data_IF_011774625375
#
_entry.id   IF_011774625375
#
_cell.length_a   1.000
_cell.length_b   1.000
_cell.length_c   1.000
_cell.angle_alpha   90.00
_cell.angle_beta   90.00
_cell.angle_gamma   90.00
#
_symmetry.space_group_name_H-M   'P 1'
#
loop_
_entity.id
_entity.type
_entity.pdbx_description
1 polymer ?
#
# COMPACT_ATOMS: atom_id res chain seq x y z
N UNK A 1 -4.74 -39.31 12.92
CA UNK A 1 -5.26 -38.11 12.86
C UNK A 1 -4.69 -36.57 12.61
N UNK A 2 -5.31 -35.73 11.52
CA UNK A 2 -5.20 -34.62 10.71
C UNK A 2 -4.95 -33.41 11.93
N UNK A 3 -3.58 -32.56 12.08
CA UNK A 3 -3.57 -31.50 13.05
C UNK A 3 -4.64 -30.65 12.99
N UNK A 4 -5.88 -30.65 13.85
CA UNK A 4 -6.86 -29.36 13.62
C UNK A 4 -6.08 -28.25 14.06
N UNK A 5 -5.28 -27.44 13.24
CA UNK A 5 -5.04 -26.10 13.29
C UNK A 5 -6.28 -25.55 13.88
N UNK A 6 -6.06 -24.47 15.39
CA UNK A 6 -6.89 -24.13 16.00
C UNK A 6 -6.62 -22.81 15.30
N UNK A 7 -7.88 -22.25 15.43
CA UNK A 7 -7.85 -20.44 15.10
C UNK A 7 -7.26 -19.08 15.64
N UNK A 8 -5.64 -19.31 15.49
CA UNK A 8 -5.18 -18.59 15.92
C UNK A 8 -5.75 -16.68 16.25
N UNK A 9 -5.45 -16.00 17.15
CA UNK A 9 -6.74 -15.39 17.04
C UNK A 9 -5.81 -14.37 16.05
N UNK A 10 -6.05 -12.87 15.35
CA UNK A 10 -5.49 -12.58 15.26
C UNK A 10 -4.55 -10.88 15.59
N UNK A 11 -5.29 -10.40 17.05
CA UNK A 11 -4.49 -10.31 18.00
C UNK A 11 -2.92 -10.75 18.44
N UNK A 12 -2.91 -11.81 18.33
CA UNK A 12 -1.54 -12.67 18.14
C UNK A 12 -0.14 -12.43 17.67
N UNK A 13 -0.61 -11.55 16.63
CA UNK A 13 0.22 -11.91 15.35
C UNK A 13 1.39 -11.07 15.45
N UNK A 14 2.67 -11.55 16.33
CA UNK A 14 3.92 -10.23 16.72
C UNK A 14 4.55 -10.34 15.31
N UNK A 15 5.00 -9.25 15.50
CA UNK A 15 6.02 -7.96 14.38
C UNK A 15 5.22 -7.99 13.07
N UNK A 16 3.93 -7.18 13.71
CA UNK A 16 3.11 -6.73 12.67
C UNK A 16 2.48 -5.54 12.74
N UNK A 17 2.13 -4.47 11.56
CA UNK A 17 1.68 -3.83 11.51
C UNK A 17 0.14 -3.05 11.27
N UNK A 18 -0.45 -3.42 11.68
CA UNK A 18 -2.49 -3.59 11.50
C UNK A 18 -2.62 -2.24 10.80
N UNK A 19 -2.56 -1.93 9.74
CA UNK A 19 -3.80 -0.52 9.36
C UNK A 19 -5.05 -0.71 9.80
N UNK A 20 -5.71 -2.00 9.38
CA UNK A 20 -7.48 -1.92 10.15
C UNK A 20 -7.79 -3.40 10.11
N UNK A 21 -8.35 -3.47 11.18
CA UNK A 21 -8.80 -4.61 11.52
C UNK A 21 -10.52 -5.12 11.44
N UNK A 22 -11.58 -5.91 10.60
CA UNK A 22 -12.60 -5.97 10.71
C UNK A 22 -13.35 -7.18 10.49
N UNK A 23 -14.57 -7.37 10.65
CA UNK A 23 -15.61 -8.69 10.70
C UNK A 23 -16.62 -8.94 10.27
N UNK A 24 -16.73 -9.48 9.32
CA UNK A 24 -17.90 -9.45 8.83
C UNK A 24 -19.05 -11.03 8.97
N UNK A 25 -19.95 -10.78 8.75
CA UNK A 25 -20.92 -12.24 9.38
C UNK A 25 -21.44 -12.86 7.61
N UNK A 26 -21.00 -14.06 7.87
CA UNK A 26 -21.56 -14.61 6.25
C UNK A 26 -22.82 -15.52 6.71
N UNK A 27 -23.88 -15.75 6.35
CA UNK A 27 -24.72 -16.32 6.19
C UNK A 27 -25.11 -17.51 5.25
N UNK A 28 -26.11 -18.49 5.62
CA UNK A 28 -25.70 -19.97 4.68
C UNK A 28 -26.71 -19.06 3.59
N UNK A 29 -27.07 -19.78 2.47
CA UNK A 29 -28.42 -19.74 1.54
C UNK A 29 -28.37 -19.36 0.12
N UNK A 30 -27.50 -18.28 0.38
CA UNK A 30 -27.09 -17.30 -0.51
C UNK A 30 -25.61 -16.87 -1.06
N UNK A 31 -25.48 -16.85 -2.49
CA UNK A 31 -24.12 -15.98 -3.01
C UNK A 31 -23.90 -14.66 -1.68
N UNK A 32 -23.06 -13.90 -1.33
CA UNK A 32 -22.78 -13.08 -0.67
C UNK A 32 -20.98 -12.57 -0.72
N UNK A 33 -21.10 -11.32 -0.85
CA UNK A 33 -19.54 -10.52 -0.51
C UNK A 33 -19.00 -9.90 0.09
N UNK A 34 -17.81 -10.09 0.89
CA UNK A 34 -17.30 -8.72 1.59
C UNK A 34 -16.53 -8.21 0.75
N UNK A 35 -16.77 -7.08 0.58
CA UNK A 35 -16.24 -5.90 0.01
C UNK A 35 -16.17 -4.57 0.79
N UNK A 36 -14.26 -4.86 1.06
CA UNK A 36 -13.35 -3.78 1.96
C UNK A 36 -12.39 -3.50 0.90
N UNK A 37 -13.01 -2.52 -0.10
CA UNK A 37 -11.62 -2.32 -1.49
C UNK A 37 -11.06 -1.07 -0.76
N UNK A 38 -11.62 -0.12 0.34
CA UNK A 38 -10.99 0.95 0.74
C UNK A 38 -9.68 0.21 1.60
N UNK A 39 -9.38 -0.91 2.06
CA UNK A 39 -8.23 -1.66 2.23
C UNK A 39 -7.58 -2.42 1.18
N UNK A 40 -8.21 -2.57 0.27
CA UNK A 40 -7.58 -3.17 -1.37
C UNK A 40 -8.20 -5.03 -1.00
N UNK A 41 -9.05 -5.30 -0.92
CA UNK A 41 -9.65 -6.91 -0.33
C UNK A 41 -10.85 -6.85 -0.56
N UNK A 42 -11.18 -7.89 -1.74
CA UNK A 42 -12.84 -8.85 -1.76
C UNK A 42 -12.83 -10.22 -1.34
N UNK A 43 -13.95 -10.53 -1.13
CA UNK A 43 -13.89 -12.18 -1.25
C UNK A 43 -14.94 -12.22 -1.11
N UNK A 44 -15.25 -13.22 -2.58
CA UNK A 44 -16.68 -13.79 -3.30
C UNK A 44 -17.33 -15.05 -2.65
N UNK A 45 -17.97 -15.19 -1.94
CA UNK A 45 -18.71 -16.40 -1.10
C UNK A 45 -19.67 -17.05 -2.08
N UNK A 46 -19.49 -18.17 -2.84
CA UNK A 46 -20.57 -18.79 -3.58
C UNK A 46 -21.57 -19.30 -2.68
N UNK A 47 -23.08 -19.66 -3.23
CA UNK A 47 -23.96 -20.79 -2.62
C UNK A 47 -23.26 -22.14 -2.40
N UNK A 48 -23.76 -22.26 -1.59
CA UNK A 48 -23.47 -23.58 -0.83
C UNK A 48 -21.71 -23.39 0.22
N UNK A 49 -21.36 -22.50 -0.45
CA UNK A 49 -20.18 -22.71 0.79
C UNK A 49 -20.07 -22.55 2.41
N UNK A 50 -21.86 -22.22 2.75
CA UNK A 50 -21.79 -22.18 4.10
C UNK A 50 -23.39 -22.78 4.09
N UNK A 51 -23.54 -23.82 5.14
CA UNK A 51 -24.85 -24.42 5.31
C UNK A 51 -26.35 -23.30 5.52
N UNK A 52 -26.96 -23.97 4.96
CA UNK A 52 -28.42 -22.24 5.15
C UNK A 52 -28.75 -22.29 6.83
N UNK A 53 -28.48 -23.35 7.44
CA UNK A 53 -28.24 -22.80 9.26
C UNK A 53 -27.35 -22.38 9.38
N UNK A 54 -26.44 -22.34 8.89
CA UNK A 54 -25.12 -21.35 9.90
C UNK A 54 -24.95 -20.31 9.29
N UNK A 55 -24.07 -19.56 10.29
CA UNK A 55 -22.92 -18.31 10.27
C UNK A 55 -21.43 -18.42 10.07
N UNK A 56 -21.15 -17.79 9.24
CA UNK A 56 -19.43 -17.95 9.86
C UNK A 56 -19.02 -16.15 9.83
N UNK A 57 -18.05 -16.02 10.88
CA UNK A 57 -17.71 -14.69 10.61
C UNK A 57 -16.16 -15.10 10.28
N UNK A 58 -16.23 -14.00 9.13
CA UNK A 58 -14.66 -13.83 8.56
C UNK A 58 -13.99 -12.79 9.14
N UNK A 59 -12.81 -12.83 9.61
CA UNK A 59 -12.04 -11.05 10.29
C UNK A 59 -10.99 -11.03 9.73
N UNK A 60 -10.79 -9.94 8.80
CA UNK A 60 -9.84 -9.79 8.09
C UNK A 60 -9.05 -8.36 8.70
N UNK A 61 -7.41 -8.82 9.01
CA UNK A 61 -6.60 -7.93 8.93
C UNK A 61 -5.96 -6.98 7.94
N UNK A 62 -5.90 -6.03 7.70
CA UNK A 62 -4.88 -5.37 6.71
C UNK A 62 -3.51 -5.37 7.22
N UNK A 63 -2.84 -5.79 6.85
CA UNK A 63 -1.20 -5.35 7.61
C UNK A 63 0.29 -4.58 6.18
N UNK A 64 0.11 -3.75 6.99
CA UNK A 64 0.94 -3.44 5.68
C UNK A 64 2.64 -2.79 6.33
N UNK A 65 3.35 -3.65 6.71
CA UNK A 65 4.80 -3.92 7.45
C UNK A 65 4.19 -5.24 8.44
N UNK A 66 5.77 -5.86 8.19
CA UNK A 66 5.76 -7.12 9.52
C UNK A 66 7.22 -8.06 8.56
N UNK A 67 7.58 -8.33 10.01
CA UNK A 67 8.53 -9.92 9.65
C UNK A 67 8.21 -10.95 8.21
N UNK A 68 7.91 -10.35 7.22
CA UNK A 68 7.88 -11.21 6.63
C UNK A 68 8.86 -11.82 5.35
N UNK A 69 8.80 -13.38 5.15
CA UNK A 69 9.96 -13.75 4.43
C UNK A 69 8.99 -14.22 3.18
N UNK A 70 9.85 -13.25 2.11
CA UNK A 70 8.84 -13.71 0.90
C UNK A 70 10.24 -14.74 -0.15
N UNK A 71 10.08 -15.29 -1.20
CA UNK A 71 10.48 -16.32 -1.75
C UNK A 71 11.99 -15.35 -2.24
N UNK A 72 12.63 -15.95 -3.13
CA UNK A 72 14.06 -15.34 -3.59
C UNK A 72 13.18 -14.28 -5.29
N UNK A 73 14.14 -13.48 -5.37
CA UNK A 73 13.79 -12.53 -6.29
C UNK A 73 12.44 -12.47 -7.02
N UNK A 74 11.16 -12.38 -5.65
CA UNK A 74 10.69 -11.73 -5.69
C UNK A 74 10.07 -10.21 -5.25
N UNK A 75 8.89 -9.62 -5.22
CA UNK A 75 8.98 -8.32 -4.10
C UNK A 75 7.31 -8.27 -3.78
N UNK A 76 7.05 -7.64 -2.92
CA UNK A 76 5.62 -7.62 -2.29
C UNK A 76 5.03 -6.70 -2.95
N UNK A 77 3.80 -6.55 -3.96
CA UNK A 77 3.16 -5.77 -4.44
C UNK A 77 1.61 -5.32 -3.95
N UNK A 78 1.19 -5.64 -3.10
CA UNK A 78 0.11 -5.86 -2.14
C UNK A 78 0.52 -5.39 -1.00
N UNK A 79 -0.86 -5.16 -0.45
CA UNK A 79 -0.68 -5.35 1.75
C UNK A 79 -0.65 -6.79 1.51
N UNK A 80 -0.17 -6.85 2.72
CA UNK A 80 -0.28 -8.53 3.14
C UNK A 80 -1.89 -8.73 4.40
N UNK A 81 -2.74 -9.48 4.02
CA UNK A 81 -4.13 -9.69 4.89
C UNK A 81 -3.82 -11.03 5.51
N UNK A 82 -4.37 -10.87 6.69
CA UNK A 82 -4.53 -12.08 7.38
C UNK A 82 -5.78 -12.26 7.78
N UNK A 83 -6.32 -13.55 7.31
CA UNK A 83 -8.04 -13.79 7.12
C UNK A 83 -8.37 -15.03 8.31
N UNK A 84 -9.05 -14.73 8.73
CA UNK A 84 -9.63 -15.96 9.80
C UNK A 84 -10.74 -15.71 9.53
N UNK A 85 -11.38 -17.42 10.13
CA UNK A 85 -12.79 -18.13 10.07
C UNK A 85 -13.07 -18.69 11.13
N UNK A 86 -15.13 -18.21 12.01
CA UNK A 86 -14.66 -18.60 12.42
C UNK A 86 -15.22 -20.36 12.36
N UNK A 87 -15.70 -20.82 11.57
CA UNK A 87 -15.37 -22.15 10.62
C UNK A 87 -15.08 -22.34 9.16
N UNK A 88 -14.59 -23.04 8.31
CA UNK A 88 -14.56 -23.64 7.19
C UNK A 88 -15.56 -23.55 6.12
N UNK A 89 -15.20 -22.78 5.14
CA UNK A 89 -16.47 -22.91 4.01
C UNK A 89 -16.23 -24.43 3.56
N UNK A 90 -17.27 -24.56 3.00
CA UNK A 90 -17.71 -26.25 2.43
C UNK A 90 -17.03 -26.15 0.97
N UNK A 91 -17.08 -24.92 0.24
CA UNK A 91 -16.56 -25.14 -1.24
C UNK A 91 -15.41 -23.60 -0.74
N UNK A 92 -14.38 -23.94 -2.16
CA UNK A 92 -13.22 -22.41 -2.74
C UNK A 92 -14.66 -21.54 -2.26
N UNK A 93 -14.05 -20.28 -2.14
CA UNK A 93 -14.10 -18.98 -2.49
C UNK A 93 -13.45 -17.73 -3.34
N UNK A 94 -13.84 -16.64 -3.96
CA UNK A 94 -12.95 -15.97 -4.80
C UNK A 94 -12.24 -15.11 -3.74
N UNK A 95 -10.92 -15.23 -4.29
CA UNK A 95 -10.20 -13.68 -2.71
C UNK A 95 -9.64 -12.82 -4.18
N UNK A 96 -9.99 -11.74 -3.82
CA UNK A 96 -9.39 -10.79 -4.82
C UNK A 96 -8.38 -9.26 -3.99
N UNK A 97 -7.31 -9.63 -4.58
CA UNK A 97 -6.56 -9.02 -4.08
C UNK A 97 -5.75 -7.25 -4.41
N UNK A 98 -5.92 -6.05 -3.90
CA UNK A 98 -5.09 -5.23 -4.94
C UNK A 98 -3.87 -5.11 -4.91
N UNK A 99 -3.42 -5.38 -6.32
CA UNK A 99 -1.69 -4.78 -6.71
C UNK A 99 -1.68 -3.34 -6.97
N UNK A 100 -0.50 -2.94 -7.19
CA UNK A 100 0.12 -1.72 -7.27
C UNK A 100 0.94 -1.52 -9.13
N UNK A 101 1.28 -3.29 -9.42
CA UNK A 101 1.81 -3.55 -10.72
C UNK A 101 0.95 -2.60 -11.97
N UNK A 102 1.30 -2.14 -12.87
CA UNK A 102 0.41 -2.18 -13.85
C UNK A 102 0.35 -2.97 -15.30
N UNK A 103 -0.38 -3.69 -15.19
CA UNK A 103 -0.55 -4.48 -16.21
C UNK A 103 -0.90 -4.40 -17.29
N UNK A 104 -0.20 -3.97 -18.70
CA UNK A 104 -0.47 -3.05 -20.18
C UNK A 104 -0.63 -4.51 -20.53
N UNK A 105 -0.26 -5.43 -20.69
CA UNK A 105 -0.07 -7.11 -21.61
C UNK A 105 -0.61 -7.55 -20.89
N UNK A 106 -0.93 -8.90 -21.35
CA UNK A 106 -1.57 -10.38 -21.29
C UNK A 106 -0.32 -10.63 -20.39
N UNK A 107 1.13 -10.38 -21.39
CA UNK A 107 2.36 -11.43 -20.73
C UNK A 107 2.79 -10.87 -19.31
N UNK A 108 2.55 -9.60 -18.49
CA UNK A 108 2.86 -9.05 -17.69
C UNK A 108 2.52 -9.80 -16.36
N UNK A 109 1.01 -10.27 -16.77
CA UNK A 109 0.19 -10.81 -16.01
C UNK A 109 0.85 -12.81 -15.11
N UNK A 110 2.01 -12.77 -16.08
CA UNK A 110 2.98 -14.29 -15.94
C UNK A 110 3.72 -13.65 -14.69
N UNK A 111 3.86 -12.44 -14.47
CA UNK A 111 5.15 -12.14 -13.72
C UNK A 111 4.29 -11.72 -11.93
N UNK A 112 3.20 -12.00 -11.86
CA UNK A 112 2.16 -12.06 -10.60
C UNK A 112 2.25 -13.38 -10.03
N UNK A 113 1.89 -13.36 -9.08
CA UNK A 113 1.17 -14.63 -7.81
C UNK A 113 1.12 -13.87 -6.79
N UNK A 114 -0.07 -15.03 -6.24
CA UNK A 114 -0.26 -14.99 -4.72
C UNK A 114 1.00 -15.59 -3.97
N UNK A 115 1.25 -15.30 -2.83
CA UNK A 115 1.92 -15.41 -2.22
C UNK A 115 1.05 -15.98 -0.68
N UNK A 116 1.11 -17.25 0.53
CA UNK A 116 0.51 -17.22 1.37
C UNK A 116 1.46 -17.85 2.34
N UNK A 117 1.30 -17.16 3.63
CA UNK A 117 2.44 -17.78 4.77
C UNK A 117 1.03 -18.40 6.02
N UNK A 118 1.28 -20.12 6.22
CA UNK A 118 0.38 -20.81 7.13
C UNK A 118 0.92 -20.59 8.42
N UNK A 119 1.73 -20.15 8.20
CA UNK A 119 2.90 -19.83 10.04
C UNK A 119 1.48 -18.86 10.51
N UNK A 120 1.45 -18.61 11.73
CA UNK A 120 0.78 -17.80 12.68
C UNK A 120 2.69 -17.32 13.17
N UNK A 121 3.70 -17.74 13.59
CA UNK A 121 4.68 -17.45 14.03
C UNK A 121 5.67 -16.51 12.99
N UNK A 122 5.99 -15.43 13.46
CA UNK A 122 7.30 -14.78 13.25
C UNK A 122 8.68 -15.59 13.11
N UNK A 123 9.58 -15.45 12.25
CA UNK A 123 9.06 -14.53 10.70
C UNK A 123 8.19 -15.18 10.05
N UNK A 124 7.19 -15.01 9.40
CA UNK A 124 6.27 -15.45 8.22
C UNK A 124 6.83 -15.87 7.13
N UNK A 125 7.07 -17.20 6.66
CA UNK A 125 7.34 -17.47 5.64
C UNK A 125 6.18 -18.06 4.56
N UNK A 126 6.35 -16.58 3.34
CA UNK A 126 5.51 -17.00 2.46
C UNK A 126 6.29 -18.08 1.59
N UNK A 127 4.94 -18.30 0.74
CA UNK A 127 5.21 -19.60 -0.76
C UNK A 127 4.34 -19.30 -1.55
N UNK A 128 4.60 -19.38 -2.86
CA UNK A 128 4.03 -19.02 -4.09
C UNK A 128 2.99 -20.12 -4.44
N UNK A 129 1.54 -19.44 -4.48
CA UNK A 129 0.62 -20.23 -4.70
C UNK A 129 0.49 -20.34 -6.21
N UNK A 130 0.43 -21.49 -6.82
CA UNK A 130 0.24 -21.90 -7.90
C UNK A 130 -1.64 -21.42 -8.41
N UNK A 131 -1.46 -20.42 -9.99
CA UNK A 131 -2.83 -20.08 -9.84
C UNK A 131 -2.83 -18.62 -10.00
N UNK A 132 -4.63 -18.27 -9.76
CA UNK A 132 -4.57 -17.23 -9.91
C UNK A 132 -4.79 -16.28 -11.07
N UNK A 133 -5.64 -15.37 -11.28
CA UNK A 133 -5.95 -14.60 -12.41
C UNK A 133 -5.47 -12.54 -12.65
N UNK A 134 -5.16 -12.80 -13.13
CA UNK A 134 -4.58 -11.05 -13.11
C UNK A 134 -5.00 -10.52 -14.81
N UNK A 135 -5.56 -9.34 -14.84
CA UNK A 135 -6.37 -9.15 -16.10
C UNK A 135 -5.60 -7.72 -16.92
N UNK A 136 -5.16 -7.62 -17.83
CA UNK A 136 -4.48 -5.94 -18.61
C UNK A 136 -5.21 -5.07 -18.16
N UNK A 137 -4.95 -3.71 -17.31
CA UNK A 137 -5.45 -2.66 -17.31
C UNK A 137 -6.06 -2.90 -15.28
N UNK A 138 -5.85 -3.84 -15.02
CA UNK A 138 -6.39 -4.48 -13.86
C UNK A 138 -5.67 -4.15 -12.51
N UNK A 139 -6.58 -3.44 -11.51
CA UNK A 139 -5.40 -3.40 -10.16
C UNK A 139 -5.81 -4.51 -9.22
N UNK A 140 -6.44 -5.91 -9.37
CA UNK A 140 -6.70 -6.30 -9.04
C UNK A 140 -6.31 -8.31 -8.98
N UNK A 141 -5.61 -8.93 -8.41
CA UNK A 141 -5.25 -10.72 -8.93
C UNK A 141 -6.52 -11.05 -8.08
N UNK A 142 -7.14 -12.34 -8.78
CA UNK A 142 -8.07 -12.94 -8.28
C UNK A 142 -7.82 -14.70 -8.05
N UNK A 143 -7.91 -15.18 -6.79
CA UNK A 143 -7.79 -16.69 -6.86
C UNK A 143 -9.06 -17.28 -5.96
N UNK A 144 -9.05 -18.75 -6.36
CA UNK A 144 -10.11 -19.54 -5.43
C UNK A 144 -9.65 -20.18 -4.29
N UNK A 145 -9.59 -19.73 -3.07
CA UNK A 145 -9.17 -20.74 -2.24
C UNK A 145 -9.94 -21.66 -0.85
N UNK A 146 -9.68 -22.00 -0.16
CA UNK A 146 -10.56 -22.89 0.51
C UNK A 146 -9.74 -22.70 2.03
N UNK A 147 -8.35 -22.50 2.18
CA UNK A 147 -7.81 -22.17 3.50
C UNK A 147 -7.10 -21.05 3.53
N UNK A 148 -7.46 -20.07 5.01
CA UNK A 148 -7.38 -18.43 4.88
C UNK A 148 -5.94 -18.47 6.25
N UNK A 149 -5.51 -17.79 5.55
CA UNK A 149 -3.95 -17.33 6.90
C UNK A 149 -3.35 -15.93 6.58
N UNK A 150 -2.47 -16.24 6.18
CA UNK A 150 -1.68 -14.82 5.69
C UNK A 150 -1.86 -14.98 3.83
N UNK A 151 -2.48 -13.85 3.01
CA UNK A 151 -1.87 -13.95 1.69
C UNK A 151 -2.00 -12.51 1.35
N UNK A 152 -1.16 -12.44 0.26
CA UNK A 152 -0.88 -11.52 -0.86
C UNK A 152 -0.49 -11.80 -2.10
N UNK A 153 -0.18 -10.51 -2.40
CA UNK A 153 0.54 -10.45 -4.03
C UNK A 153 1.60 -10.33 -4.56
N UNK A 154 2.54 -10.93 -5.03
CA UNK A 154 4.35 -10.31 -5.13
C UNK A 154 4.35 -10.89 -6.75
N UNK A 155 5.19 -10.23 -7.04
CA UNK A 155 5.94 -10.03 -8.59
C UNK A 155 7.76 -10.66 -8.76
N UNK A 156 7.89 -11.14 -9.55
CA UNK A 156 9.15 -12.02 -9.79
C UNK A 156 9.74 -10.64 -10.44
N UNK A 157 11.12 -10.49 -9.84
CA UNK A 157 12.02 -9.72 -9.94
C UNK A 157 13.35 -10.40 -10.68
N UNK A 158 13.20 -10.36 -11.79
CA UNK A 158 14.09 -11.11 -12.87
C UNK A 158 15.73 -10.42 -13.01
N UNK A 159 16.60 -10.02 -12.12
CA UNK A 159 17.69 -9.57 -12.17
C UNK A 159 18.49 -9.99 -13.50
N UNK A 160 18.22 -10.55 -15.09
CA UNK A 160 18.68 -10.57 -16.35
C UNK A 160 18.04 -10.36 -17.49
N UNK A 161 16.88 -10.29 -17.53
CA UNK A 161 15.54 -9.33 -18.31
C UNK A 161 15.06 -8.70 -17.96
N UNK A 162 14.95 -7.46 -17.85
CA UNK A 162 14.17 -6.37 -17.50
C UNK A 162 12.57 -6.53 -17.94
N UNK A 163 11.66 -7.26 -17.64
CA UNK A 163 10.73 -6.79 -17.65
C UNK A 163 10.05 -5.73 -17.15
N UNK A 164 9.89 -4.42 -17.58
CA UNK A 164 9.48 -3.52 -17.10
C UNK A 164 7.95 -3.73 -16.44
N UNK A 165 7.77 -3.63 -15.34
CA UNK A 165 6.25 -3.51 -14.64
C UNK A 165 6.85 -2.69 -13.86
N UNK A 166 5.77 -1.17 -14.50
CA UNK A 166 5.96 -0.61 -13.94
C UNK A 166 4.56 -0.40 -13.00
N UNK A 167 5.34 -0.06 -11.48
CA UNK A 167 4.53 0.59 -10.48
C UNK A 167 3.48 1.65 -10.05
N UNK A 168 2.73 1.83 -9.90
CA UNK A 168 1.97 3.19 -9.23
C UNK A 168 2.14 2.93 -8.20
N UNK A 169 2.56 4.43 -7.50
CA UNK A 169 3.29 5.24 -6.59
C UNK A 169 2.53 6.33 -6.37
N UNK A 170 2.08 6.46 -4.72
CA UNK A 170 0.97 7.66 -3.98
C UNK A 170 2.08 8.71 -3.28
N UNK A 171 2.08 9.33 -2.89
CA UNK A 171 2.37 10.53 -2.13
C UNK A 171 1.58 11.17 -1.98
N UNK A 172 1.15 11.47 -0.02
CA UNK A 172 0.79 12.20 0.60
C UNK A 172 0.83 13.77 0.81
N UNK A 173 0.58 14.72 0.33
CA UNK A 173 0.41 15.87 0.76
C UNK A 173 0.05 16.14 1.91
N UNK A 174 0.99 17.09 3.08
CA UNK A 174 0.74 17.73 4.50
C UNK A 174 0.95 18.82 4.72
N UNK A 175 0.46 19.62 5.52
CA UNK A 175 0.86 21.03 6.24
C UNK A 175 0.53 21.22 7.05
N UNK A 176 1.86 21.81 7.88
CA UNK A 176 1.92 21.38 9.50
C UNK A 176 2.39 22.93 9.79
N UNK A 177 1.72 24.09 10.73
CA UNK A 177 1.69 25.41 11.02
C UNK A 177 2.75 24.98 12.10
N UNK A 178 4.06 25.57 12.10
CA UNK A 178 5.06 25.50 12.78
C UNK A 178 5.25 26.94 14.10
N UNK A 179 4.69 27.87 13.15
CA UNK A 179 4.73 29.34 13.66
C UNK A 179 3.57 29.83 13.08
N UNK A 180 2.72 30.21 13.59
CA UNK A 180 1.48 31.03 12.42
C UNK A 180 1.82 32.13 11.91
N UNK A 181 1.70 32.26 10.82
CA UNK A 181 2.28 33.02 9.99
C UNK A 181 4.02 33.61 9.69
N UNK A 182 4.42 32.80 10.20
CA UNK A 182 5.79 33.00 10.30
C UNK A 182 6.33 31.70 9.25
N UNK A 183 6.01 30.45 9.44
CA UNK A 183 6.92 29.05 9.77
C UNK A 183 5.92 28.06 9.00
N UNK A 184 6.08 26.97 7.93
CA UNK A 184 4.92 26.12 7.95
C UNK A 184 6.42 25.05 7.46
N UNK A 185 5.89 24.06 7.43
CA UNK A 185 6.52 22.38 7.30
C UNK A 185 5.48 21.58 6.72
N UNK A 186 5.77 21.58 4.85
CA UNK A 186 5.39 20.53 4.42
C UNK A 186 5.57 18.81 4.25
N UNK A 187 4.77 18.55 4.39
CA UNK A 187 5.46 16.53 4.32
C UNK A 187 4.93 16.16 3.34
N UNK A 188 5.72 15.25 2.86
CA UNK A 188 5.61 14.33 1.41
C UNK A 188 5.50 12.88 2.05
N UNK A 189 4.57 12.23 2.02
CA UNK A 189 5.22 10.73 2.58
C UNK A 189 4.42 10.18 1.50
N UNK A 190 6.08 8.93 0.85
CA UNK A 190 5.22 8.37 -0.09
C UNK A 190 5.44 6.92 -0.09
N UNK A 191 4.46 6.06 -0.87
CA UNK A 191 4.04 4.40 -0.50
C UNK A 191 3.74 4.28 -1.94
N UNK A 192 3.93 2.54 -2.43
CA UNK A 192 3.05 2.11 -3.42
C UNK A 192 1.81 2.71 -3.41
N UNK A 193 1.35 2.57 -4.09
CA UNK A 193 -0.34 2.94 -4.59
C UNK A 193 -1.43 1.82 -4.56
N UNK A 194 -1.63 1.88 -3.06
CA UNK A 194 -2.17 0.78 -2.54
C UNK A 194 -3.03 1.31 -1.18
N UNK A 195 -4.84 0.73 -1.42
CA UNK A 195 -5.67 1.23 -0.72
C UNK A 195 -5.21 1.23 1.42
N UNK A 196 -4.61 0.45 1.33
CA UNK A 196 -4.28 -0.24 2.93
C UNK A 196 -2.96 0.96 3.17
N UNK A 197 -2.62 1.21 2.57
CA UNK A 197 -1.25 2.11 2.66
C UNK A 197 -1.59 3.50 2.32
N UNK A 198 -2.50 3.70 1.97
CA UNK A 198 -3.23 5.44 1.72
C UNK A 198 -4.23 5.77 2.81
N UNK A 199 -5.05 4.40 3.37
CA UNK A 199 -5.77 4.57 4.59
C UNK A 199 -4.64 4.46 6.06
N UNK A 200 -3.79 3.59 5.84
CA UNK A 200 -2.69 3.96 6.93
C UNK A 200 -2.35 4.76 7.18
N UNK A 201 -1.60 5.53 6.31
CA UNK A 201 -0.96 6.97 6.26
C UNK A 201 -1.78 8.02 6.45
N UNK A 202 -3.53 8.17 6.08
CA UNK A 202 -4.35 9.31 6.63
C UNK A 202 -4.78 9.20 7.95
N UNK A 203 -4.37 7.39 8.41
CA UNK A 203 -4.58 7.69 10.17
C UNK A 203 -3.09 7.96 10.66
N UNK A 204 -1.97 7.66 10.49
CA UNK A 204 -0.63 8.66 10.88
C UNK A 204 -0.95 10.01 11.29
N UNK A 205 -1.27 10.75 10.29
CA UNK A 205 -1.70 12.37 9.81
C UNK A 205 -2.58 12.76 9.90
N UNK A 206 -3.60 12.38 10.72
CA UNK A 206 -4.99 12.59 10.64
C UNK A 206 -5.43 14.21 11.05
N UNK A 207 -4.36 14.73 12.02
CA UNK A 207 -4.38 16.01 12.60
C UNK A 207 -3.86 16.68 11.79
N UNK A 208 -3.06 16.61 10.43
CA UNK A 208 -2.16 17.52 10.00
C UNK A 208 -3.57 17.85 8.92
N UNK A 209 -3.68 19.28 8.21
CA UNK A 209 -3.78 19.59 7.12
C UNK A 209 -3.75 18.94 5.65
N UNK A 210 -4.13 18.44 5.43
CA UNK A 210 -3.79 17.38 3.96
C UNK A 210 -4.34 18.13 3.06
N UNK A 211 -3.49 18.47 2.08
CA UNK A 211 -3.29 19.78 0.93
C UNK A 211 -4.42 18.74 -0.31
N UNK A 212 -3.05 18.06 -1.15
CA UNK A 212 -2.84 17.65 -2.52
C UNK A 212 -2.30 15.67 -2.04
N UNK A 213 -2.83 15.60 -3.28
CA UNK A 213 -2.43 13.79 -3.40
C UNK A 213 -1.58 14.05 -4.66
N UNK A 214 -0.21 13.08 -4.99
CA UNK A 214 0.06 12.99 -5.95
C UNK A 214 0.52 11.45 -5.93
N UNK A 215 -0.02 11.32 -7.34
CA UNK A 215 -0.04 9.90 -8.16
C UNK A 215 0.92 9.72 -9.35
N UNK A 216 1.41 8.74 -8.85
CA UNK A 216 3.16 8.76 -9.96
C UNK A 216 3.81 7.13 -10.26
N UNK A 217 4.19 7.33 -11.12
CA UNK A 217 4.90 6.07 -11.94
C UNK A 217 6.82 6.65 -12.16
N UNK A 218 7.71 6.05 -12.01
CA UNK A 218 9.24 6.09 -12.39
C UNK A 218 9.30 6.30 -13.85
N UNK A 219 10.13 7.28 -14.11
CA UNK A 219 10.03 7.00 -15.54
C UNK A 219 10.93 5.84 -16.13
N UNK A 220 11.87 5.87 -15.06
CA UNK A 220 13.19 4.51 -15.11
C UNK A 220 13.35 3.57 -13.77
N UNK A 221 13.82 2.38 -14.15
CA UNK A 221 13.55 1.63 -13.08
C UNK A 221 14.95 1.83 -12.65
N UNK A 222 14.51 1.70 -11.48
CA UNK A 222 15.71 2.22 -10.23
C UNK A 222 15.23 3.56 -10.10
N UNK A 223 14.52 4.40 -10.54
CA UNK A 223 14.53 5.88 -10.54
C UNK A 223 14.59 6.33 -9.54
N UNK A 224 14.40 7.38 -9.06
CA UNK A 224 14.23 8.56 -8.16
C UNK A 224 13.40 9.58 -8.65
N UNK A 225 12.56 9.72 -7.28
CA UNK A 225 11.71 11.68 -7.26
C UNK A 225 12.79 12.40 -6.83
N UNK A 226 12.80 13.92 -7.70
CA UNK A 226 13.81 14.51 -7.31
C UNK A 226 12.82 15.89 -7.19
N UNK A 227 12.46 16.46 -6.16
CA UNK A 227 12.35 17.62 -5.20
C UNK A 227 13.05 18.53 -6.39
N UNK A 228 12.39 19.78 -6.76
CA UNK A 228 13.23 20.52 -7.03
C UNK A 228 12.58 22.03 -6.85
N UNK A 229 13.82 22.81 -6.45
CA UNK A 229 13.60 24.27 -6.01
C UNK A 229 13.95 25.38 -6.80
N UNK A 230 14.62 25.45 -7.98
CA UNK A 230 15.12 26.13 -9.19
C UNK A 230 14.42 27.24 -8.70
N UNK A 231 13.40 27.32 -8.71
CA UNK A 231 12.53 28.59 -8.56
C UNK A 231 12.37 29.69 -7.61
N UNK A 232 12.74 30.94 -7.93
CA UNK A 232 13.11 32.10 -7.50
C UNK A 232 11.68 31.98 -6.29
N UNK A 233 11.29 32.56 -4.79
CA UNK A 233 10.65 33.06 -3.97
C UNK A 233 10.08 34.34 -4.31
N UNK A 234 8.87 34.50 -4.06
CA UNK A 234 8.51 35.90 -3.98
C UNK A 234 9.47 36.40 -2.91
N UNK A 235 9.43 37.95 -3.04
CA UNK A 235 10.18 38.92 -2.04
C UNK A 235 9.49 38.74 -0.41
N UNK A 236 10.73 38.45 0.72
CA UNK A 236 9.62 38.26 1.42
C UNK A 236 9.16 36.81 1.91
N UNK A 237 9.82 35.73 1.03
CA UNK A 237 9.56 34.10 1.25
C UNK A 237 10.59 33.89 1.23
N UNK A 238 10.93 32.29 1.86
CA UNK A 238 11.91 31.71 1.30
C UNK A 238 11.32 30.07 1.48
N UNK A 239 11.75 28.79 0.08
CA UNK A 239 11.27 27.83 -0.02
C UNK A 239 12.30 27.00 -0.03
N UNK A 240 12.87 26.29 1.31
CA UNK A 240 13.81 25.23 0.86
C UNK A 240 13.71 23.75 1.72
N UNK A 241 14.70 23.13 0.98
CA UNK A 241 14.35 21.66 1.90
C UNK A 241 14.70 21.93 3.28
N UNK A 242 13.80 20.60 4.05
CA UNK A 242 13.82 20.81 5.42
C UNK A 242 15.33 19.69 5.78
N UNK A 243 15.42 18.61 4.92
CA UNK A 243 17.08 18.00 4.95
C UNK A 243 17.22 18.05 3.72
N UNK A 244 18.58 16.88 3.57
CA UNK A 244 19.24 16.41 2.60
C UNK A 244 19.13 15.08 2.63
N UNK A 245 18.65 13.75 1.60
CA UNK A 245 18.78 14.37 0.18
C UNK A 245 17.27 14.52 -0.38
N UNK A 246 17.30 15.40 -1.30
CA UNK A 246 15.82 16.03 -2.13
C UNK A 246 15.52 14.94 -2.66
N UNK A 247 15.87 13.96 -3.22
CA UNK A 247 15.46 12.70 -3.59
C UNK A 247 14.98 11.22 -2.64
N UNK A 248 13.86 10.77 -3.27
CA UNK A 248 13.89 9.77 -2.58
C UNK A 248 13.38 8.38 -4.25
N UNK A 249 14.61 7.14 -3.70
CA UNK A 249 14.83 6.43 -4.72
C UNK A 249 13.15 5.21 -4.69
N UNK A 250 13.14 4.57 -6.01
CA UNK A 250 12.10 3.75 -5.86
C UNK A 250 12.44 3.06 -5.17
N UNK A 251 13.19 2.21 -4.95
CA UNK A 251 13.69 1.38 -3.87
C UNK A 251 13.06 1.52 -2.34
N UNK A 252 13.90 2.58 -2.15
CA UNK A 252 13.46 3.30 -0.66
C UNK A 252 11.92 2.91 -0.36
N UNK A 253 11.19 3.21 -2.03
CA UNK A 253 9.37 2.96 -1.64
C UNK A 253 8.99 2.00 -1.64
N UNK A 254 9.95 1.09 -2.22
CA UNK A 254 9.70 -0.35 -2.62
C UNK A 254 9.59 -1.25 -1.31
N UNK A 255 10.71 -1.17 -0.40
CA UNK A 255 11.21 -1.47 0.81
C UNK A 255 10.65 -1.77 2.02
N UNK A 256 9.24 -0.94 1.74
CA UNK A 256 8.65 0.01 2.84
C UNK A 256 7.75 -1.42 3.48
N UNK A 257 7.31 -2.55 2.83
CA UNK A 257 6.50 -3.31 3.44
C UNK A 257 7.24 -4.65 4.09
N UNK A 258 8.83 -4.93 3.95
CA UNK A 258 9.28 -5.53 4.60
C UNK A 258 9.84 -5.63 5.94
N UNK A 259 9.18 -3.94 6.17
CA UNK A 259 10.05 -3.41 7.90
C UNK A 259 9.00 -3.53 8.86
N UNK A 260 9.54 -3.63 10.12
CA UNK A 260 8.61 -3.50 11.33
C UNK A 260 9.56 -2.94 12.40
N UNK A 261 9.43 -1.50 12.52
CA UNK A 261 7.79 -1.01 12.28
C UNK A 261 8.15 -0.39 10.30
N UNK A 262 7.52 -0.25 9.28
CA UNK A 262 7.33 0.07 8.13
C UNK A 262 8.07 1.83 7.98
N UNK A 263 8.66 2.07 7.34
CA UNK A 263 9.32 2.88 7.63
C UNK A 263 9.12 3.62 5.58
N UNK A 264 7.84 4.31 5.80
CA UNK A 264 7.60 5.21 4.46
C UNK A 264 8.28 6.69 4.34
N UNK A 265 9.19 6.51 3.28
CA UNK A 265 10.05 7.79 2.87
C UNK A 265 9.31 8.83 2.79
N UNK A 266 9.92 9.88 4.00
CA UNK A 266 9.05 11.36 4.15
C UNK A 266 10.16 12.36 3.29
N UNK A 267 9.86 13.16 2.86
CA UNK A 267 10.33 14.60 2.30
C UNK A 267 9.33 16.03 2.90
N UNK A 268 10.44 16.92 3.42
CA UNK A 268 10.09 17.81 4.33
C UNK A 268 10.43 19.14 3.37
N UNK A 269 9.54 20.08 3.59
CA UNK A 269 9.97 21.37 2.46
C UNK A 269 9.81 22.44 3.44
N UNK A 270 10.73 23.56 4.31
CA UNK A 270 10.57 24.53 5.08
C UNK A 270 10.58 25.60 4.35
N UNK A 271 8.94 26.00 5.04
CA UNK A 271 8.37 27.38 4.47
C UNK A 271 8.35 28.62 5.66
N UNK A 272 9.06 29.49 5.10
CA UNK A 272 9.04 31.03 6.29
C UNK A 272 8.80 31.98 5.51
N UNK A 273 8.27 32.86 5.90
CA UNK A 273 7.75 34.03 6.26
C UNK A 273 8.72 35.29 6.44
N UNK A 274 8.84 36.34 6.02
CA UNK A 274 10.00 37.31 6.62
C UNK A 274 9.22 38.51 7.17
N UNK A 275 8.53 38.60 8.89
CA UNK A 275 7.80 39.71 8.89
C UNK A 275 7.65 40.97 8.10
N UNK A 276 6.23 41.64 8.12
CA UNK A 276 6.27 42.74 7.18
C UNK A 276 6.68 42.80 5.57
N UNK A 277 7.01 41.60 5.21
CA UNK A 277 7.53 41.60 3.71
C UNK A 277 6.47 40.69 3.23
N UNK A 278 6.37 38.86 4.00
CA UNK A 278 5.54 38.29 3.52
C UNK A 278 4.59 38.75 2.77
N UNK A 279 3.67 38.14 1.91
CA UNK A 279 2.18 38.45 1.03
C UNK A 279 1.45 37.68 2.24
N UNK A 280 0.19 37.51 1.97
CA UNK A 280 -0.58 37.34 2.63
C UNK A 280 -1.28 35.56 2.95
N UNK A 281 -0.77 35.22 1.33
CA UNK A 281 -0.81 33.87 0.82
C UNK A 281 0.60 33.59 0.19
N UNK A 282 1.08 32.21 -0.35
CA UNK A 282 2.48 31.98 -0.82
C UNK A 282 1.46 31.10 -1.99
N UNK A 283 1.28 31.13 -3.37
CA UNK A 283 1.02 30.20 -4.33
C UNK A 283 2.77 29.84 -5.01
N UNK A 284 3.74 29.08 -4.09
CA UNK A 284 4.50 28.65 -4.77
C UNK A 284 5.02 27.13 -5.65
N UNK A 285 5.12 26.91 -7.00
CA UNK A 285 5.02 25.51 -7.19
C UNK A 285 6.99 24.67 -7.17
N UNK A 286 6.33 23.89 -6.32
CA UNK A 286 7.92 23.18 -6.44
C UNK A 286 7.58 22.04 -7.56
N UNK A 287 7.99 21.68 -7.95
CA UNK A 287 8.18 20.40 -9.46
C UNK A 287 8.87 19.13 -9.20
N UNK A 288 8.58 18.45 -9.47
CA UNK A 288 9.37 16.82 -9.26
C UNK A 288 9.72 16.19 -10.79
N UNK A 289 10.82 15.94 -10.48
CA UNK A 289 11.61 14.90 -11.87
C UNK A 289 12.13 13.89 -11.54
N UNK A 290 12.21 13.06 -12.92
CA UNK A 290 12.13 11.27 -12.32
C UNK A 290 10.97 10.49 -12.09
N UNK A 291 9.83 11.20 -12.72
CA UNK A 291 8.16 10.54 -12.43
C UNK A 291 7.74 10.92 -13.47
N UNK A 292 6.41 10.39 -13.88
CA UNK A 292 5.32 10.26 -14.76
C UNK A 292 4.15 10.65 -13.71
N UNK A 293 3.55 11.36 -13.84
CA UNK A 293 2.35 11.84 -12.84
C UNK A 293 1.87 13.03 -13.81
N UNK A 294 0.63 13.15 -14.39
CA UNK A 294 -0.65 14.20 -14.48
C UNK A 294 -0.49 15.63 -13.95
N UNK A 295 0.36 15.52 -12.51
CA UNK A 295 0.84 17.07 -11.94
C UNK A 295 2.08 16.73 -11.19
N UNK A 296 3.43 17.49 -12.40
CA UNK A 296 4.40 17.30 -12.13
C UNK A 296 4.52 18.73 -11.30
N UNK A 297 3.35 19.80 -10.74
CA UNK A 297 4.40 20.54 -9.72
C UNK A 297 2.80 20.72 -8.96
N UNK A 298 3.13 20.50 -7.37
CA UNK A 298 2.74 20.71 -6.35
C UNK A 298 2.27 22.28 -5.81
N UNK A 299 1.51 23.40 -6.47
CA UNK A 299 1.64 24.36 -5.50
C UNK A 299 1.17 24.90 -4.07
N UNK A 300 2.51 24.85 -3.36
CA UNK A 300 2.34 25.25 -2.02
C UNK A 300 2.13 26.47 -1.33
#
# INVERSE_FOLDING_TARGET
>A
MRPTVQPTELNELKGVHVAAKNSFLIHGGSTQSVNWEEYGIRITIPQGAVLPSDTVQITIAALVGGDFIFPEDTELVSAVYAINLSKPFLKPVKLEIQHCVSIETASHCKYLSFATAPSHKAPYQFKLVNGGNFVPNGGYGSIYVSEFCLWSLIEYVRTSISFFTNKSYYGQVMREVRRPGKEWLIKFLLCKDLNALKKHISEIFKNNEKTNDLYFSFEEENGCIEFCFDKSCPNGWSVKPYDTPIKVSQRAIDDYGSMSPPNFPERKIKITAEPGKGADELNHPVTMRGIKSDNMELNI
#
